data_IF_467021731471
#
_entry.id   IF_467021731471
#
_cell.length_a   1.000
_cell.length_b   1.000
_cell.length_c   1.000
_cell.angle_alpha   90.00
_cell.angle_beta   90.00
_cell.angle_gamma   90.00
#
_symmetry.space_group_name_H-M   'P 1'
#
loop_
_entity.id
_entity.type
_entity.pdbx_description
1 polymer ?
#
# COMPACT_ATOMS: atom_id res chain seq x y z
N UNK A 1 -24.52 -16.51 -2.30
CA UNK A 1 -23.73 -16.66 -3.90
C UNK A 1 -22.97 -17.88 -3.41
N UNK A 2 -22.71 -18.63 -5.03
CA UNK A 2 -22.06 -19.36 -4.71
C UNK A 2 -20.22 -19.20 -4.68
N UNK A 3 -19.50 -19.42 -3.89
CA UNK A 3 -17.94 -19.50 -4.29
C UNK A 3 -17.68 -20.02 -5.15
N UNK A 4 -16.47 -19.35 -6.30
CA UNK A 4 -15.43 -19.82 -7.28
C UNK A 4 -15.73 -21.55 -6.24
N UNK A 5 -15.20 -22.59 -7.82
CA UNK A 5 -14.18 -23.60 -7.27
C UNK A 5 -12.90 -23.33 -7.05
N UNK A 6 -12.34 -23.65 -5.67
CA UNK A 6 -11.00 -23.19 -5.66
C UNK A 6 -10.82 -22.05 -4.43
N UNK A 7 -11.73 -21.38 -3.83
CA UNK A 7 -11.48 -20.76 -3.47
C UNK A 7 -11.03 -20.59 -2.25
N UNK A 8 -10.30 -21.50 -1.85
CA UNK A 8 -9.43 -21.61 -0.61
C UNK A 8 -7.77 -20.83 -1.44
N UNK A 9 -8.19 -21.10 -2.97
CA UNK A 9 -6.75 -20.31 -3.65
C UNK A 9 -6.77 -19.20 -3.70
N UNK A 10 -7.57 -18.34 -3.13
CA UNK A 10 -8.00 -16.93 -3.39
C UNK A 10 -8.07 -16.14 -2.39
N UNK A 11 -6.83 -14.67 -1.86
CA UNK A 11 -6.68 -13.66 -1.22
C UNK A 11 -7.62 -12.89 -1.92
N UNK A 12 -8.57 -12.36 -0.51
CA UNK A 12 -9.67 -10.80 -0.23
C UNK A 12 -8.39 -9.73 0.28
N UNK A 13 -8.57 -8.78 -0.04
CA UNK A 13 -8.62 -7.48 -0.24
C UNK A 13 -9.30 -6.55 0.44
N UNK A 14 -9.66 -5.72 1.27
CA UNK A 14 -10.81 -5.43 1.36
C UNK A 14 -10.29 -3.77 1.10
N UNK A 15 -11.38 -3.27 0.00
CA UNK A 15 -10.99 -2.06 -0.76
C UNK A 15 -11.44 -0.59 0.23
N UNK A 16 -10.76 0.16 1.07
CA UNK A 16 -11.30 1.66 1.02
C UNK A 16 -12.06 2.29 -0.09
N UNK A 17 -12.99 3.28 0.33
CA UNK A 17 -13.47 4.17 -0.52
C UNK A 17 -12.34 5.60 -0.97
N UNK A 18 -11.83 5.56 -1.89
CA UNK A 18 -11.03 6.41 -2.63
C UNK A 18 -10.56 6.26 -3.98
N UNK A 19 -9.20 7.20 -4.91
CA UNK A 19 -9.24 6.98 -5.99
C UNK A 19 -7.67 5.95 -6.15
N UNK A 20 -7.86 5.19 -7.02
CA UNK A 20 -6.73 4.30 -7.56
C UNK A 20 -5.83 5.26 -8.11
N UNK A 21 -4.44 4.77 -7.59
CA UNK A 21 -3.41 4.89 -8.53
C UNK A 21 -2.45 5.21 -8.27
N UNK A 22 -1.01 4.69 -8.97
CA UNK A 22 0.26 4.35 -8.92
C UNK A 22 0.84 5.62 -8.67
N UNK A 23 1.77 5.17 -7.63
CA UNK A 23 2.77 5.89 -6.77
C UNK A 23 3.70 5.36 -7.03
N UNK A 24 4.75 6.33 -7.75
CA UNK A 24 6.98 6.43 -8.10
C UNK A 24 7.26 6.96 -7.15
N UNK A 25 8.57 6.18 -6.80
CA UNK A 25 9.24 7.43 -5.71
C UNK A 25 10.48 7.03 -6.10
N UNK A 26 11.15 8.51 -6.67
CA UNK A 26 12.60 7.91 -7.35
C UNK A 26 13.40 9.48 -7.19
N UNK A 27 14.62 9.53 -6.77
CA UNK A 27 15.54 10.81 -7.23
C UNK A 27 14.63 11.55 -5.67
N UNK A 28 14.78 11.62 -4.77
CA UNK A 28 13.93 12.29 -3.71
C UNK A 28 12.45 12.68 -3.82
N UNK A 29 12.08 11.96 -4.72
CA UNK A 29 10.56 12.92 -4.64
C UNK A 29 9.72 11.27 -5.04
N UNK A 30 8.24 11.38 -4.65
CA UNK A 30 7.29 11.23 -5.07
C UNK A 30 6.19 11.69 -5.72
N UNK A 31 5.85 10.14 -6.75
CA UNK A 31 4.78 11.19 -7.90
C UNK A 31 3.90 9.86 -7.83
N UNK A 32 2.42 10.77 -7.94
CA UNK A 32 1.13 9.77 -8.08
C UNK A 32 0.86 10.05 -9.22
N UNK A 33 0.41 8.94 -9.98
CA UNK A 33 -0.42 9.07 -11.25
C UNK A 33 -1.85 8.25 -11.20
N UNK A 34 -3.07 8.88 -11.69
CA UNK A 34 -4.40 8.03 -11.64
C UNK A 34 -4.54 7.19 -12.77
N UNK A 35 -5.65 6.44 -12.82
CA UNK A 35 -5.42 5.55 -14.04
C UNK A 35 -5.55 5.80 -15.54
N UNK A 36 -5.43 6.99 -15.65
CA UNK A 36 -5.55 7.33 -16.92
C UNK A 36 -3.91 7.86 -16.87
N UNK A 37 -2.88 7.72 -16.36
CA UNK A 37 -1.78 8.29 -16.16
C UNK A 37 -1.23 9.06 -15.97
N UNK A 38 -2.39 10.15 -15.39
CA UNK A 38 -1.63 11.61 -15.51
C UNK A 38 -1.22 11.84 -14.28
N UNK A 39 -0.39 12.73 -13.73
CA UNK A 39 0.40 12.93 -12.83
C UNK A 39 -0.67 14.22 -11.72
N UNK A 40 -1.25 13.25 -10.91
CA UNK A 40 -2.15 14.35 -10.11
C UNK A 40 -1.74 14.89 -8.49
N UNK A 41 -0.47 14.26 -8.09
CA UNK A 41 0.46 14.58 -7.03
C UNK A 41 1.99 14.44 -7.40
N UNK A 42 2.40 15.01 -6.38
CA UNK A 42 3.65 15.72 -6.44
C UNK A 42 4.26 15.48 -4.91
N UNK A 43 5.10 14.77 -4.25
CA UNK A 43 5.55 15.12 -3.09
C UNK A 43 6.72 14.42 -2.13
N UNK A 44 7.70 14.74 -1.30
CA UNK A 44 8.65 13.75 -0.60
C UNK A 44 7.88 13.20 0.55
N UNK A 45 8.99 11.59 0.46
CA UNK A 45 7.76 10.40 1.46
C UNK A 45 8.74 9.42 2.01
N UNK A 46 8.45 8.75 2.90
CA UNK A 46 9.37 7.94 3.63
C UNK A 46 9.64 6.67 2.88
N UNK A 47 8.81 6.52 1.73
CA UNK A 47 9.43 5.00 0.58
C UNK A 47 10.61 5.51 -0.07
N UNK A 48 10.89 4.43 -0.06
CA UNK A 48 12.74 4.26 -0.86
C UNK A 48 13.05 5.03 -1.65
N UNK A 49 13.90 6.00 -2.43
CA UNK A 49 13.81 6.87 -3.00
C UNK A 49 13.11 8.57 -3.03
N UNK A 50 12.21 8.42 -2.20
CA UNK A 50 11.35 9.08 -1.97
C UNK A 50 11.43 10.30 -0.94
N UNK A 51 12.64 10.58 -0.73
CA UNK A 51 13.36 11.90 0.24
C UNK A 51 13.71 11.71 1.20
N UNK A 52 12.41 11.01 2.36
CA UNK A 52 12.57 11.60 3.71
C UNK A 52 13.38 9.82 4.47
N UNK A 53 14.08 10.42 5.32
CA UNK A 53 15.01 9.34 6.04
C UNK A 53 13.97 8.85 7.35
N UNK A 54 14.47 8.04 7.88
CA UNK A 54 14.37 7.29 9.28
C UNK A 54 14.30 7.78 10.46
N UNK A 55 15.08 9.05 10.65
CA UNK A 55 15.26 10.23 11.60
C UNK A 55 15.33 11.16 11.69
N UNK A 56 14.49 11.59 10.63
CA UNK A 56 14.39 12.97 10.30
C UNK A 56 15.77 13.95 9.72
N UNK A 57 16.51 13.45 9.18
CA UNK A 57 17.84 13.04 8.69
C UNK A 57 17.64 13.05 7.48
N UNK A 58 17.82 13.82 6.65
CA UNK A 58 17.88 13.30 4.97
C UNK A 58 19.37 12.74 5.00
N UNK A 59 19.47 11.46 4.88
CA UNK A 59 20.24 10.95 4.38
C UNK A 59 19.90 9.30 4.97
N UNK A 60 18.82 8.55 4.23
CA UNK A 60 18.94 7.07 4.08
C UNK A 60 18.77 7.38 2.62
N UNK A 61 19.90 7.22 1.50
CA UNK A 61 19.96 7.08 0.53
C UNK A 61 19.38 6.18 -0.12
N UNK A 62 17.92 5.44 0.32
CA UNK A 62 17.84 4.13 -0.43
C UNK A 62 17.82 4.64 -1.88
N UNK A 63 18.78 4.15 -3.22
CA UNK A 63 18.55 4.88 -4.06
C UNK A 63 17.69 4.43 -5.14
N UNK A 64 16.98 2.92 -4.62
CA UNK A 64 16.19 2.23 -5.73
C UNK A 64 15.16 2.99 -5.87
N UNK A 65 14.45 2.64 -6.85
CA UNK A 65 13.08 3.19 -7.14
C UNK A 65 11.67 2.50 -6.23
N UNK A 66 11.17 2.95 -5.83
CA UNK A 66 9.82 2.35 -5.34
C UNK A 66 8.57 2.72 -6.27
N UNK A 67 7.50 1.77 -6.62
CA UNK A 67 6.51 1.56 -7.23
C UNK A 67 5.49 0.66 -6.49
N UNK A 68 4.25 1.18 -6.42
CA UNK A 68 3.19 0.63 -5.24
C UNK A 68 1.75 1.43 -5.98
N UNK A 69 1.24 0.32 -5.83
CA UNK A 69 -0.54 0.63 -6.48
C UNK A 69 -1.57 0.71 -4.66
N UNK A 70 -2.22 1.98 -5.38
CA UNK A 70 -2.51 2.64 -3.81
C UNK A 70 -3.87 3.13 -4.34
N UNK A 71 -4.86 2.99 -3.15
CA UNK A 71 -5.88 3.96 -3.29
C UNK A 71 -5.59 4.99 -2.48
N UNK A 72 -5.78 6.19 -2.84
CA UNK A 72 -5.42 7.05 -2.50
C UNK A 72 -7.01 7.84 -1.77
N UNK A 73 -7.07 7.96 -0.50
CA UNK A 73 -8.06 8.81 0.52
C UNK A 73 -7.94 10.00 0.52
N UNK A 74 -7.74 11.43 -0.18
CA UNK A 74 -7.78 12.23 -0.25
C UNK A 74 -7.68 13.20 1.13
N UNK A 75 -9.49 13.05 1.03
CA UNK A 75 -9.59 14.03 2.58
C UNK A 75 -9.22 13.81 3.91
N UNK A 76 -8.61 12.00 3.99
CA UNK A 76 -7.69 12.06 5.18
C UNK A 76 -5.89 12.42 4.71
N UNK A 77 -5.59 12.37 3.79
CA UNK A 77 -4.15 12.71 2.88
C UNK A 77 -3.69 11.35 3.13
N UNK A 78 -4.04 10.29 3.20
CA UNK A 78 -3.14 8.91 3.08
C UNK A 78 -3.41 8.05 2.06
N UNK A 79 -2.65 7.15 1.89
CA UNK A 79 -2.35 5.85 1.07
C UNK A 79 -2.63 4.62 1.20
N UNK A 80 -3.45 3.99 0.91
CA UNK A 80 -3.56 2.67 1.37
C UNK A 80 -3.36 2.14 0.19
N UNK A 81 -2.10 0.42 0.77
CA UNK A 81 -1.42 -0.12 -0.37
C UNK A 81 -2.16 -0.93 -0.61
N UNK A 82 -2.39 -0.74 -1.99
CA UNK A 82 -3.28 -2.58 -2.63
C UNK A 82 -2.21 -3.17 -2.91
N UNK A 83 -1.17 -2.88 -3.55
CA UNK A 83 0.12 -3.53 -4.12
C UNK A 83 1.35 -3.65 -4.06
N UNK A 84 2.54 -4.53 -4.56
CA UNK A 84 4.16 -3.52 -4.37
C UNK A 84 3.93 -4.18 -5.85
N UNK A 85 4.82 -3.34 -6.72
CA UNK A 85 4.75 -3.64 -8.23
C UNK A 85 6.70 -3.39 -8.42
N UNK A 86 7.31 -2.27 -7.54
CA UNK A 86 8.70 -2.38 -6.87
C UNK A 86 8.91 -1.91 -5.73
N UNK A 87 10.23 -2.15 -5.26
CA UNK A 87 10.55 -1.70 -4.06
C UNK A 87 11.87 -1.24 -3.93
N UNK A 88 12.94 -0.39 -3.74
CA UNK A 88 13.82 -0.29 -3.75
C UNK A 88 14.98 -0.75 -4.99
N UNK A 89 14.45 -0.67 -5.95
CA UNK A 89 15.13 -1.13 -7.31
C UNK A 89 14.55 -2.61 -7.00
N UNK A 90 14.45 -3.49 -6.64
CA UNK A 90 13.78 -4.54 -6.72
C UNK A 90 12.32 -4.76 -7.24
N UNK A 91 12.40 -5.79 -8.55
CA UNK A 91 11.38 -5.46 -9.22
C UNK A 91 10.30 -7.04 -8.89
N UNK A 92 9.12 -6.69 -8.34
CA UNK A 92 7.97 -7.78 -8.07
C UNK A 92 6.84 -8.13 -8.75
N UNK A 93 6.62 -7.16 -10.10
CA UNK A 93 5.70 -8.02 -11.00
C UNK A 93 5.82 -9.33 -11.70
N UNK A 94 6.86 -10.11 -11.39
CA UNK A 94 7.13 -11.97 -11.77
C UNK A 94 6.62 -12.41 -10.30
N UNK A 95 6.26 -11.70 -8.92
CA UNK A 95 5.90 -12.39 -8.02
C UNK A 95 4.48 -12.54 -7.69
N UNK A 96 4.39 -13.94 -7.16
CA UNK A 96 2.58 -14.43 -6.86
C UNK A 96 2.24 -13.26 -5.99
N UNK A 97 1.25 -13.00 -5.72
CA UNK A 97 0.44 -11.70 -4.99
C UNK A 97 0.83 -12.17 -3.41
N UNK A 98 0.51 -13.36 -2.83
CA UNK A 98 0.89 -13.70 -1.65
C UNK A 98 2.27 -13.08 -0.96
N UNK A 99 3.44 -13.97 -1.96
CA UNK A 99 4.76 -13.20 -1.21
C UNK A 99 4.35 -11.78 -1.46
N UNK A 100 4.42 -11.02 -2.04
CA UNK A 100 4.06 -9.46 -2.66
C UNK A 100 3.34 -8.54 -1.43
N UNK A 101 2.42 -9.46 -0.96
CA UNK A 101 1.53 -9.09 0.22
C UNK A 101 2.04 -8.93 1.47
N UNK A 102 2.68 -10.37 1.83
CA UNK A 102 3.14 -10.73 2.80
C UNK A 102 4.66 -9.70 3.14
N UNK A 103 5.50 -9.47 1.67
CA UNK A 103 6.85 -8.52 1.65
C UNK A 103 6.36 -7.34 2.43
N UNK A 104 5.11 -6.59 1.54
CA UNK A 104 4.81 -5.47 1.44
C UNK A 104 4.22 -4.29 2.98
N UNK A 105 3.52 -5.83 3.97
CA UNK A 105 3.35 -6.11 4.90
C UNK A 105 3.89 -5.76 5.84
N UNK A 106 5.26 -6.33 6.10
CA UNK A 106 6.47 -6.33 6.53
C UNK A 106 7.15 -5.10 6.42
N UNK A 107 7.61 -4.54 5.34
CA UNK A 107 7.88 -2.96 5.00
C UNK A 107 7.40 -1.98 5.55
N UNK A 108 5.88 -1.83 5.73
CA UNK A 108 5.36 -0.49 6.04
C UNK A 108 5.01 -0.64 7.60
N UNK A 109 5.03 -1.87 7.95
CA UNK A 109 5.51 -2.08 9.31
C UNK A 109 6.86 -1.69 10.15
N UNK A 110 7.70 -1.53 9.46
CA UNK A 110 9.17 -1.29 9.63
C UNK A 110 9.15 0.35 9.42
N UNK A 111 8.62 0.84 8.43
CA UNK A 111 8.24 2.61 8.31
C UNK A 111 7.63 2.85 9.29
N UNK A 112 6.62 2.12 10.27
CA UNK A 112 5.84 2.76 10.91
C UNK A 112 6.42 2.92 12.47
N UNK A 113 7.01 2.11 12.58
CA UNK A 113 7.88 1.81 13.97
C UNK A 113 8.76 3.57 14.36
N UNK A 114 8.93 4.17 13.26
CA UNK A 114 9.93 5.28 13.43
C UNK A 114 8.85 6.40 14.55
N UNK A 115 8.61 6.76 15.92
CA UNK A 115 7.71 7.42 16.71
C UNK A 115 8.17 8.59 15.85
N UNK A 116 9.64 9.13 15.56
CA UNK A 116 10.04 10.50 15.40
C UNK A 116 9.37 10.88 13.83
N UNK A 117 9.61 9.59 13.29
CA UNK A 117 9.17 9.98 11.70
C UNK A 117 7.78 10.11 11.51
N UNK A 118 6.72 9.53 11.96
CA UNK A 118 5.58 9.44 11.98
C UNK A 118 5.01 11.54 12.30
N UNK A 119 5.03 11.66 13.56
CA UNK A 119 5.28 13.25 14.52
C UNK A 119 5.75 14.27 13.11
N UNK A 120 6.71 13.89 12.62
CA UNK A 120 7.39 14.84 11.12
C UNK A 120 6.32 14.97 10.15
N UNK A 121 5.89 13.51 9.91
CA UNK A 121 5.01 13.56 8.57
C UNK A 121 3.69 14.02 9.05
N UNK A 122 3.40 13.98 10.18
CA UNK A 122 1.96 14.82 10.83
C UNK A 122 2.05 16.18 10.72
N UNK A 123 3.12 16.64 11.29
CA UNK A 123 3.21 18.27 11.81
C UNK A 123 3.70 18.54 10.05
N UNK A 124 3.75 18.29 9.19
CA UNK A 124 3.93 18.81 7.89
C UNK A 124 3.48 17.91 7.00
N UNK A 125 2.24 17.65 7.04
CA UNK A 125 1.61 16.80 6.93
C UNK A 125 1.47 16.26 5.18
N UNK A 126 2.39 15.08 5.48
CA UNK A 126 3.35 14.82 4.34
C UNK A 126 2.02 13.04 4.35
N UNK A 127 1.86 12.57 3.18
CA UNK A 127 1.13 12.09 2.90
C UNK A 127 1.79 10.38 3.60
N UNK A 128 0.61 9.59 4.77
CA UNK A 128 1.25 8.52 5.20
C UNK A 128 0.68 7.26 4.52
N UNK A 129 1.46 6.06 4.16
CA UNK A 129 1.12 4.79 4.16
C UNK A 129 1.01 3.63 4.75
N UNK A 130 -0.04 3.22 4.52
CA UNK A 130 -0.98 2.15 5.42
C UNK A 130 -1.28 0.72 4.84
N UNK A 131 -0.95 -0.50 5.21
CA UNK A 131 -1.46 -1.46 4.07
C UNK A 131 -2.61 -1.44 4.76
N UNK A 132 -2.97 -2.64 3.63
CA UNK A 132 -4.48 -2.78 3.19
C UNK A 132 -4.85 -4.49 4.20
N UNK A 133 -5.88 -4.57 4.84
CA UNK A 133 -6.47 -6.04 5.10
C UNK A 133 -6.52 -6.94 4.42
N UNK A 134 -5.49 -7.96 4.16
CA UNK A 134 -6.09 -8.93 3.72
C UNK A 134 -6.66 -10.32 4.46
N UNK A 135 -7.01 -11.67 3.68
CA UNK A 135 -7.65 -12.54 4.13
C UNK A 135 -7.63 -13.71 3.24
N UNK A 136 -7.22 -14.78 3.33
CA UNK A 136 -7.96 -15.87 2.94
C UNK A 136 -9.16 -16.19 2.39
N UNK A 137 -9.66 -16.40 1.35
CA UNK A 137 -11.25 -16.22 0.85
C UNK A 137 -11.49 -17.97 1.76
N UNK A 138 -11.73 -17.95 2.67
CA UNK A 138 -12.29 -19.49 3.77
C UNK A 138 -13.86 -18.63 4.55
N UNK A 139 -14.53 -19.87 4.86
CA UNK A 139 -15.53 -19.71 4.85
C UNK A 139 -15.79 -18.88 6.55
N UNK A 140 -14.77 -19.00 7.26
CA UNK A 140 -14.12 -18.72 8.74
C UNK A 140 -13.82 -17.39 8.54
N UNK A 141 -13.07 -17.00 7.80
CA UNK A 141 -12.60 -15.71 7.56
C UNK A 141 -13.37 -14.27 7.18
N UNK A 142 -14.44 -14.92 5.59
CA UNK A 142 -15.16 -14.16 5.30
C UNK A 142 -15.84 -14.18 6.36
N UNK A 143 -16.44 -14.72 7.08
CA UNK A 143 -17.49 -14.34 8.05
C UNK A 143 -16.95 -13.62 9.08
N UNK A 144 -15.59 -13.53 9.48
CA UNK A 144 -15.15 -12.70 10.79
C UNK A 144 -14.59 -11.43 10.30
N UNK A 145 -14.61 -11.08 8.73
CA UNK A 145 -14.07 -10.12 8.31
C UNK A 145 -15.27 -9.37 8.02
N UNK A 146 -16.62 -10.10 7.85
CA UNK A 146 -17.56 -9.53 7.41
C UNK A 146 -18.06 -8.61 8.21
N UNK A 147 -17.91 -8.75 9.91
CA UNK A 147 -17.87 -8.26 11.37
C UNK A 147 -16.89 -7.02 11.73
N UNK A 148 -15.54 -7.03 10.97
CA UNK A 148 -14.66 -6.09 11.76
C UNK A 148 -14.87 -4.73 10.90
N UNK A 149 -14.91 -3.79 11.84
CA UNK A 149 -14.53 -2.42 12.17
C UNK A 149 -13.58 -1.99 11.04
N UNK A 150 -13.03 -1.13 9.97
CA UNK A 150 -12.28 -0.83 9.54
C UNK A 150 -12.15 0.15 9.61
N UNK A 151 -10.84 0.99 10.06
CA UNK A 151 -10.62 2.60 9.94
C UNK A 151 -10.85 3.76 9.09
N UNK A 152 -11.59 3.20 7.90
CA UNK A 152 -12.04 3.52 6.46
C UNK A 152 -13.22 3.01 6.17
N UNK A 153 -14.02 4.00 5.44
CA UNK A 153 -15.19 3.52 4.67
C UNK A 153 -15.02 2.35 3.77
N UNK A 154 -15.55 1.01 3.51
CA UNK A 154 -15.04 -0.56 2.89
C UNK A 154 -16.02 0.01 1.21
N UNK A 155 -15.46 -0.17 0.02
CA UNK A 155 -16.07 0.17 -1.19
C UNK A 155 -16.12 -0.87 -1.35
N UNK A 156 -15.26 -1.78 -1.97
CA UNK A 156 -15.31 -3.43 -2.48
C UNK A 156 -14.43 -4.79 -1.90
N UNK A 157 -14.24 -5.45 -2.12
CA UNK A 157 -13.74 -6.55 -1.57
C UNK A 157 -13.25 -7.08 -3.11
N UNK A 158 -11.76 -7.13 -2.94
CA UNK A 158 -11.03 -7.57 -3.71
C UNK A 158 -10.51 -8.84 -4.20
N UNK A 159 -10.75 -9.61 -5.15
CA UNK A 159 -9.89 -11.25 -5.10
C UNK A 159 -9.00 -11.46 -5.72
N UNK A 160 -7.61 -11.66 -5.04
CA UNK A 160 -7.00 -11.76 -5.89
C UNK A 160 -6.45 -13.54 -6.45
N UNK A 161 -6.40 -14.26 -7.48
CA UNK A 161 -5.99 -15.37 -7.28
C UNK A 161 -4.31 -15.83 -6.96
N UNK A 162 -3.80 -16.81 -5.78
CA UNK A 162 -2.58 -16.52 -5.45
C UNK A 162 -1.06 -17.08 -6.14
N UNK A 163 -1.82 -17.67 -7.44
CA UNK A 163 -0.71 -17.18 -8.22
C UNK A 163 -1.09 -16.41 -9.48
N UNK A 164 -1.01 -15.43 -9.37
CA UNK A 164 -1.83 -14.42 -10.31
C UNK A 164 -0.29 -13.55 -10.86
#
# INVERSE_FOLDING_TARGET
>A
ARFPFGYDEWVVVIRPVGTRCLVVSRNAITRVYDELGDLIKKFTSILPGGGLGINGLIRIIIEGACMIDCIFWEAANRFFILDVLGWNGQIFVHCPPSERFSFINLKILDLSIGKAVNNFCILKNIPMFYDLPRFKACINDIVKYSQVTCPFRIDSYLWYHSKS
#
